data_IF_270625448928
#
_entry.id   IF_270625448928
#
_cell.length_a   1.000
_cell.length_b   1.000
_cell.length_c   1.000
_cell.angle_alpha   90.00
_cell.angle_beta   90.00
_cell.angle_gamma   90.00
#
_symmetry.space_group_name_H-M   'P 1'
#
loop_
_entity.id
_entity.type
_entity.pdbx_description
1 polymer ?
#
# COMPACT_ATOMS: atom_id res chain seq x y z
N UNK A 1 -15.70 -12.99 -0.71
CA UNK A 1 -16.93 -12.71 0.34
C UNK A 1 -17.08 -11.37 0.01
N UNK A 2 -17.50 -10.45 -0.97
CA UNK A 2 -18.48 -8.86 -0.67
C UNK A 2 -17.30 -7.79 -0.68
N UNK A 3 -16.99 -7.54 -2.04
CA UNK A 3 -15.88 -6.06 -1.86
C UNK A 3 -16.86 -4.88 -1.60
N UNK A 4 -16.58 -4.88 -0.53
CA UNK A 4 -17.44 -3.74 0.31
C UNK A 4 -17.73 -2.32 -0.33
N UNK A 5 -16.93 -2.30 -1.30
CA UNK A 5 -17.01 -0.83 -1.98
C UNK A 5 -18.32 -0.79 -2.45
N UNK A 6 -19.40 -1.61 -2.16
CA UNK A 6 -20.81 -1.14 -3.28
C UNK A 6 -21.94 -0.97 -2.31
N UNK A 7 -21.86 -0.59 -0.80
CA UNK A 7 -23.53 -0.31 -0.40
C UNK A 7 -22.72 1.15 0.50
N UNK A 8 -23.61 2.10 -0.07
CA UNK A 8 -23.93 3.43 0.93
C UNK A 8 -22.99 4.07 1.44
N UNK A 9 -22.81 5.40 1.94
CA UNK A 9 -21.89 6.17 2.65
C UNK A 9 -21.62 5.69 4.57
N UNK A 10 -23.07 5.26 4.81
CA UNK A 10 -23.08 4.48 6.30
C UNK A 10 -22.40 3.27 6.55
N UNK A 11 -22.48 2.33 5.45
CA UNK A 11 -21.66 1.21 5.55
C UNK A 11 -20.12 0.69 5.56
N UNK A 12 -19.79 2.64 4.93
CA UNK A 12 -18.15 2.74 4.94
C UNK A 12 -17.81 2.93 6.29
N UNK A 13 -18.42 3.92 6.92
CA UNK A 13 -17.88 4.45 8.33
C UNK A 13 -18.03 3.29 9.10
N UNK A 14 -19.41 2.57 9.13
CA UNK A 14 -18.97 1.49 9.61
C UNK A 14 -18.20 0.40 10.00
N UNK A 15 -17.79 -0.26 8.60
CA UNK A 15 -16.49 -0.73 8.55
C UNK A 15 -15.33 -0.15 8.72
N UNK A 16 -14.98 0.98 8.88
CA UNK A 16 -13.95 1.11 9.37
C UNK A 16 -13.36 1.37 10.65
N UNK A 17 -14.87 1.84 11.55
CA UNK A 17 -14.59 1.17 12.86
C UNK A 17 -14.91 -0.05 13.55
N UNK A 18 -15.45 -1.24 12.81
CA UNK A 18 -15.16 -2.29 13.26
C UNK A 18 -13.90 -3.04 12.90
N UNK A 19 -13.00 -2.46 11.88
CA UNK A 19 -11.79 -2.89 11.08
C UNK A 19 -10.66 -2.23 12.16
N UNK A 20 -11.07 -0.72 12.51
CA UNK A 20 -10.10 0.14 13.98
C UNK A 20 -10.14 -1.35 14.89
N UNK A 21 -11.03 -1.50 15.25
CA UNK A 21 -11.57 -2.03 16.55
C UNK A 21 -10.98 -3.55 16.66
N UNK A 22 -11.02 -4.07 15.46
CA UNK A 22 -10.66 -5.24 15.31
C UNK A 22 -8.67 -4.75 15.13
N UNK A 23 -8.45 -3.85 14.45
CA UNK A 23 -6.82 -3.89 14.70
C UNK A 23 -6.47 -3.76 16.13
N UNK A 24 -6.92 -2.99 17.08
CA UNK A 24 -6.32 -2.46 18.15
C UNK A 24 -6.79 -3.48 18.42
N UNK A 25 -7.28 -4.47 18.86
CA UNK A 25 -7.60 -5.31 19.57
C UNK A 25 -6.38 -6.54 19.54
N UNK A 26 -6.05 -6.36 18.39
CA UNK A 26 -4.66 -7.71 18.28
C UNK A 26 -3.68 -6.91 17.92
N UNK A 27 -3.04 -5.66 18.48
CA UNK A 27 -1.84 -4.08 18.52
C UNK A 27 -1.70 -4.14 17.16
N UNK A 28 -2.57 -4.61 15.79
CA UNK A 28 -2.03 -4.35 14.17
C UNK A 28 -1.98 -2.84 13.77
N UNK A 29 -0.73 -1.96 13.35
CA UNK A 29 -1.01 -1.01 13.14
C UNK A 29 -2.12 -0.53 12.30
N UNK A 30 -2.96 0.57 12.00
CA UNK A 30 -3.45 1.07 11.35
C UNK A 30 -2.81 2.17 9.83
N UNK A 31 -3.13 1.66 8.65
CA UNK A 31 -2.99 2.71 7.61
C UNK A 31 -4.09 3.14 6.64
N UNK A 32 -4.01 4.58 6.47
CA UNK A 32 -4.59 5.11 5.87
C UNK A 32 -4.73 4.52 4.05
N UNK A 33 -6.02 4.17 3.17
CA UNK A 33 -6.00 3.52 2.11
C UNK A 33 -6.41 4.50 1.14
N UNK A 34 -5.78 5.80 1.05
CA UNK A 34 -5.82 6.98 0.27
C UNK A 34 -6.12 6.64 -1.49
N UNK A 35 -7.20 7.03 -1.57
CA UNK A 35 -7.28 6.88 -3.32
C UNK A 35 -8.13 7.94 -3.75
N UNK A 36 -8.14 8.00 -5.13
CA UNK A 36 -8.88 8.86 -5.82
C UNK A 36 -10.15 8.41 -5.80
N UNK A 37 -11.40 9.52 -5.76
CA UNK A 37 -13.01 9.41 -5.57
C UNK A 37 -13.77 8.99 -6.73
N UNK A 38 -13.14 7.87 -7.16
CA UNK A 38 -13.65 7.37 -8.26
C UNK A 38 -14.61 5.76 -7.71
N UNK A 39 -15.77 5.88 -6.94
CA UNK A 39 -16.69 4.40 -6.14
C UNK A 39 -16.45 3.58 -7.28
N UNK A 40 -17.25 4.18 -8.16
CA UNK A 40 -17.62 3.14 -9.39
C UNK A 40 -16.00 2.33 -10.10
N UNK A 41 -15.40 2.88 -10.22
CA UNK A 41 -14.08 2.18 -10.58
C UNK A 41 -13.05 1.49 -9.97
N UNK A 42 -13.34 1.60 -8.45
CA UNK A 42 -12.52 1.30 -7.37
C UNK A 42 -11.35 1.92 -7.15
N UNK A 43 -11.27 2.95 -7.35
CA UNK A 43 -10.09 3.95 -7.28
C UNK A 43 -8.99 3.46 -8.34
N UNK A 44 -9.19 2.70 -9.52
CA UNK A 44 -8.40 2.22 -10.17
C UNK A 44 -8.52 2.55 -11.49
N UNK A 45 -9.19 3.83 -11.60
CA UNK A 45 -9.14 4.16 -12.96
C UNK A 45 -8.45 5.56 -13.12
N UNK A 46 -7.67 5.79 -13.81
CA UNK A 46 -6.55 7.17 -13.89
C UNK A 46 -7.55 8.69 -13.41
N UNK A 47 -7.47 9.16 -12.62
CA UNK A 47 -7.93 10.62 -12.73
C UNK A 47 -7.29 11.67 -12.99
N UNK A 48 -7.23 12.47 -13.40
CA UNK A 48 -6.09 14.20 -13.32
C UNK A 48 -6.89 14.95 -12.35
N UNK A 49 -6.29 15.15 -11.28
CA UNK A 49 -6.52 16.31 -9.94
C UNK A 49 -6.00 17.39 -9.97
N UNK A 50 -6.43 18.90 -9.58
CA UNK A 50 -5.48 19.83 -9.55
C UNK A 50 -4.85 19.38 -8.28
N UNK A 51 -4.10 19.61 -7.68
CA UNK A 51 -2.53 19.57 -7.02
C UNK A 51 -3.85 20.26 -5.47
N UNK A 52 -4.56 21.26 -5.59
CA UNK A 52 -4.90 21.52 -4.52
C UNK A 52 -5.95 20.65 -3.65
N UNK A 53 -7.15 20.17 -4.97
CA UNK A 53 -8.27 19.44 -4.44
C UNK A 53 -7.44 17.68 -4.24
N UNK A 54 -6.31 16.80 -4.87
CA UNK A 54 -5.99 15.81 -4.30
C UNK A 54 -4.92 16.13 -2.32
N UNK A 55 -4.64 17.17 -2.70
CA UNK A 55 -4.41 17.38 -1.16
C UNK A 55 -5.42 16.87 -0.49
N UNK A 56 -6.34 17.95 -0.83
CA UNK A 56 -7.64 18.26 0.39
C UNK A 56 -8.57 16.92 0.64
N UNK A 57 -8.68 16.15 -0.73
CA UNK A 57 -9.02 15.13 -0.49
C UNK A 57 -8.50 14.01 0.46
N UNK A 58 -7.42 13.84 0.25
CA UNK A 58 -5.99 13.34 0.98
C UNK A 58 -6.05 13.14 2.83
N UNK A 59 -6.05 14.49 2.50
CA UNK A 59 -5.93 15.05 3.86
C UNK A 59 -7.72 14.59 4.54
N UNK A 60 -8.35 14.87 3.99
CA UNK A 60 -9.66 14.12 4.43
C UNK A 60 -9.58 12.88 4.49
N UNK A 61 -9.65 11.88 3.77
CA UNK A 61 -9.55 10.40 4.13
C UNK A 61 -8.76 9.88 5.20
N UNK A 62 -7.55 10.97 5.37
CA UNK A 62 -6.57 10.49 6.51
C UNK A 62 -7.38 11.03 8.00
N UNK A 63 -7.68 11.58 7.57
CA UNK A 63 -8.89 12.54 8.87
C UNK A 63 -9.55 11.83 9.73
N UNK A 64 -10.66 11.59 8.44
CA UNK A 64 -11.89 10.63 8.68
C UNK A 64 -11.08 9.60 9.36
N UNK A 65 -10.23 8.82 8.80
CA UNK A 65 -9.91 7.19 9.60
C UNK A 65 -9.20 7.40 11.03
N UNK A 66 -8.21 8.78 11.19
CA UNK A 66 -7.93 9.15 12.57
C UNK A 66 -8.82 9.49 13.34
N UNK A 67 -9.74 9.89 13.11
CA UNK A 67 -11.02 10.29 13.99
C UNK A 67 -11.09 8.86 14.58
N UNK A 68 -11.68 7.35 13.62
CA UNK A 68 -11.92 6.15 14.11
C UNK A 68 -11.11 5.61 14.36
N UNK A 69 -9.61 5.91 14.43
CA UNK A 69 -9.01 4.56 14.93
C UNK A 69 -8.98 5.58 16.52
N UNK A 70 -8.28 7.01 16.93
CA UNK A 70 -8.48 7.21 18.06
C UNK A 70 -9.29 7.10 18.63
N UNK A 71 -11.07 6.90 18.36
CA UNK A 71 -12.04 6.52 19.16
C UNK A 71 -11.89 5.28 19.88
N UNK A 72 -11.38 4.30 19.51
CA UNK A 72 -10.79 3.16 19.75
C UNK A 72 -9.30 2.74 20.49
N UNK A 73 -8.89 3.68 20.49
CA UNK A 73 -7.52 4.03 21.75
C UNK A 73 -6.25 3.52 20.32
N UNK A 74 -6.56 3.79 19.35
CA UNK A 74 -5.13 3.92 18.76
C UNK A 74 -4.89 4.91 17.89
N UNK A 75 -3.82 4.67 16.63
CA UNK A 75 -3.58 5.84 15.66
C UNK A 75 -3.28 5.06 14.20
N UNK A 76 -3.37 6.07 13.11
CA UNK A 76 -3.00 6.04 12.04
C UNK A 76 -1.83 6.42 11.95
N UNK A 77 -0.96 5.03 11.45
CA UNK A 77 0.32 5.46 11.64
C UNK A 77 1.96 5.30 10.22
N UNK A 78 0.62 5.08 9.24
CA UNK A 78 1.17 5.10 7.72
C UNK A 78 0.14 5.50 7.18
N UNK A 79 0.40 5.85 5.65
CA UNK A 79 -0.32 6.34 4.75
C UNK A 79 0.18 5.37 3.37
N UNK A 80 -0.96 4.26 2.61
CA UNK A 80 -0.52 3.29 1.57
C UNK A 80 -1.74 4.23 0.43
N UNK A 81 -1.09 4.72 -0.81
CA UNK A 81 -2.13 5.15 -1.73
C UNK A 81 -2.61 3.71 -2.34
N UNK A 82 -3.95 3.93 -3.12
CA UNK A 82 -4.95 2.84 -3.46
C UNK A 82 -4.65 2.57 -5.20
N UNK A 83 -4.51 1.83 -5.81
CA UNK A 83 -4.61 1.81 -7.01
C UNK A 83 -4.36 2.69 -7.98
N UNK A 84 -5.13 3.30 -8.71
CA UNK A 84 -4.70 4.34 -9.75
C UNK A 84 -3.66 5.40 -9.45
N UNK A 85 -4.08 5.81 -7.80
CA UNK A 85 -3.15 7.18 -7.36
C UNK A 85 -2.12 6.23 -6.97
N UNK A 86 -1.92 5.56 -6.36
CA UNK A 86 -0.54 4.93 -5.92
C UNK A 86 0.40 4.91 -6.97
N UNK A 87 -0.10 4.32 -8.41
CA UNK A 87 0.75 3.75 -9.69
C UNK A 87 0.88 5.65 -10.30
N UNK A 88 0.01 6.70 -10.16
CA UNK A 88 0.22 7.82 -10.49
C UNK A 88 1.16 8.54 -9.74
N UNK A 89 1.19 8.54 -8.50
CA UNK A 89 2.53 9.44 -7.95
C UNK A 89 3.61 8.24 -7.66
N UNK A 90 3.92 7.23 -8.45
CA UNK A 90 5.13 6.77 -8.60
C UNK A 90 5.70 7.43 -9.71
N UNK A 91 5.31 8.17 -10.87
CA UNK A 91 5.95 8.61 -11.78
C UNK A 91 5.83 10.59 -12.17
N UNK A 92 4.26 10.98 -11.43
CA UNK A 92 3.93 12.28 -11.83
C UNK A 92 4.19 13.10 -10.40
N UNK A 93 5.36 14.06 -10.64
CA UNK A 93 6.06 14.92 -9.69
C UNK A 93 4.61 15.95 -9.27
N UNK A 94 3.53 16.75 -9.60
CA UNK A 94 2.71 17.47 -9.29
C UNK A 94 1.40 16.39 -8.39
N UNK A 95 1.32 15.00 -8.38
CA UNK A 95 0.27 14.75 -7.85
C UNK A 95 0.91 13.71 -6.32
N UNK A 96 2.42 13.45 -7.11
CA UNK A 96 3.40 12.53 -5.58
C UNK A 96 3.56 14.35 -4.84
N UNK A 97 3.95 14.89 -5.09
CA UNK A 97 3.77 16.74 -4.34
C UNK A 97 2.82 17.10 -3.41
N UNK A 98 1.61 16.57 -4.26
CA UNK A 98 -0.18 16.92 -3.77
C UNK A 98 -0.37 16.04 -2.73
N UNK A 99 -0.18 14.53 -2.19
CA UNK A 99 0.17 13.37 -1.22
C UNK A 99 1.19 14.38 -0.32
N UNK A 100 2.11 14.42 -1.11
CA UNK A 100 3.54 14.83 0.26
C UNK A 100 3.14 15.40 1.01
N UNK A 101 2.37 16.99 0.73
CA UNK A 101 1.94 18.05 1.46
C UNK A 101 0.63 17.90 2.11
N UNK A 102 -0.36 16.80 1.56
CA UNK A 102 -1.27 16.31 2.86
C UNK A 102 -0.38 15.77 3.64
N UNK A 103 0.35 14.43 3.75
CA UNK A 103 1.02 14.02 5.16
C UNK A 103 1.30 14.97 5.71
N UNK A 104 2.06 16.22 5.29
CA UNK A 104 3.12 17.16 6.31
C UNK A 104 1.80 17.93 6.92
N UNK A 105 1.01 18.18 6.45
CA UNK A 105 -0.83 18.39 7.31
C UNK A 105 -0.80 17.42 8.05
N UNK A 106 -1.06 16.10 7.98
CA UNK A 106 -1.52 15.42 8.54
C UNK A 106 -0.94 15.24 10.16
N UNK A 107 0.58 15.43 10.04
CA UNK A 107 1.39 15.03 10.83
C UNK A 107 0.39 16.11 12.44
N UNK A 108 0.14 17.01 12.39
CA UNK A 108 -0.57 17.80 13.14
C UNK A 108 -1.35 16.94 14.00
N UNK A 109 -1.84 16.09 13.19
CA UNK A 109 -3.01 14.88 13.71
C UNK A 109 -2.68 13.64 14.17
N UNK A 110 -1.74 13.10 13.04
CA UNK A 110 -1.62 11.52 13.18
C UNK A 110 -0.03 11.48 14.04
N UNK A 111 0.84 12.53 14.02
CA UNK A 111 1.96 12.53 14.62
C UNK A 111 2.97 12.01 13.80
N UNK A 112 4.36 12.70 14.46
CA UNK A 112 5.02 12.84 13.24
C UNK A 112 5.85 11.69 12.90
N UNK A 113 5.27 10.28 13.20
CA UNK A 113 5.84 8.80 12.46
C UNK A 113 5.35 8.60 11.62
N UNK A 114 4.27 9.60 10.80
CA UNK A 114 3.62 8.93 10.03
C UNK A 114 4.19 8.75 8.47
N UNK A 115 3.96 7.71 8.35
CA UNK A 115 4.94 7.34 7.32
C UNK A 115 4.22 6.66 5.85
N UNK A 116 4.75 7.10 4.60
CA UNK A 116 4.19 6.74 3.40
C UNK A 116 4.84 5.50 2.94
N UNK A 117 3.50 4.16 2.91
CA UNK A 117 4.03 3.53 1.98
C UNK A 117 4.46 4.08 0.29
N UNK A 118 5.50 3.16 -0.52
CA UNK A 118 5.85 3.64 -2.04
C UNK A 118 6.78 2.49 -2.47
N UNK A 119 6.63 2.65 -3.85
CA UNK A 119 7.37 1.74 -4.45
C UNK A 119 8.76 2.50 -4.22
N UNK A 120 9.81 1.38 -4.64
CA UNK A 120 11.05 1.85 -4.02
C UNK A 120 11.60 2.48 -6.07
N UNK A 121 12.17 3.28 -5.53
CA UNK A 121 12.83 4.01 -6.70
C UNK A 121 11.84 5.65 -7.53
N UNK A 122 10.66 5.58 -6.80
CA UNK A 122 9.41 6.29 -6.90
C UNK A 122 9.52 7.45 -7.28
N UNK A 123 8.80 8.87 -7.95
CA UNK A 123 8.91 9.69 -7.22
C UNK A 123 8.28 10.30 -5.96
N UNK A 124 7.52 9.39 -5.47
CA UNK A 124 6.86 9.94 -4.42
C UNK A 124 7.77 9.41 -3.12
N UNK A 125 8.51 8.39 -3.18
CA UNK A 125 9.69 7.85 -2.54
C UNK A 125 10.47 8.80 -2.43
N UNK A 126 10.87 9.65 -3.83
CA UNK A 126 12.16 11.00 -3.44
C UNK A 126 11.45 12.09 -2.86
N UNK A 127 10.20 12.74 -3.05
CA UNK A 127 9.78 13.87 -2.19
C UNK A 127 9.50 13.45 -0.99
N UNK A 128 9.08 12.44 -0.55
CA UNK A 128 8.45 12.27 0.58
C UNK A 128 10.28 11.86 1.75
N UNK A 129 11.38 11.64 1.16
CA UNK A 129 12.47 11.73 2.03
C UNK A 129 13.21 13.22 1.75
N UNK A 130 13.10 13.64 0.68
CA UNK A 130 13.41 15.00 0.46
C UNK A 130 12.27 16.09 1.34
N UNK A 131 11.70 15.91 2.04
CA UNK A 131 10.42 16.27 2.96
C UNK A 131 10.62 15.76 4.49
N UNK A 132 11.73 14.76 4.68
CA UNK A 132 11.88 14.29 5.95
C UNK A 132 10.75 13.58 6.88
N UNK A 133 9.61 12.79 5.64
CA UNK A 133 8.75 12.24 5.70
C UNK A 133 9.63 10.22 5.42
N UNK A 134 9.21 9.82 6.90
CA UNK A 134 9.30 8.06 6.68
C UNK A 134 8.49 7.86 5.51
N UNK A 135 9.19 6.59 5.13
CA UNK A 135 9.24 5.65 4.13
C UNK A 135 9.25 4.51 4.45
N UNK A 136 8.58 3.69 3.83
CA UNK A 136 7.90 2.15 4.15
C UNK A 136 8.16 1.50 2.31
N UNK A 137 9.11 0.98 2.21
CA UNK A 137 9.68 0.49 0.40
C UNK A 137 8.75 -0.47 0.53
N UNK A 138 7.19 -0.66 -0.21
CA UNK A 138 7.20 -1.76 -0.48
C UNK A 138 6.75 -2.75 -1.55
N UNK A 139 7.06 -3.72 -2.10
CA UNK A 139 7.11 -4.47 -2.87
C UNK A 139 5.87 -5.61 -2.92
N UNK A 140 5.51 -6.49 -4.10
CA UNK A 140 4.16 -6.68 -4.32
C UNK A 140 4.82 -8.45 -4.30
N UNK A 141 3.88 -9.07 -3.53
CA UNK A 141 3.85 -10.63 -3.92
C UNK A 141 3.54 -11.36 -4.87
N UNK A 142 2.03 -10.90 -5.59
CA UNK A 142 1.55 -11.67 -6.40
C UNK A 142 1.64 -10.77 -7.73
N UNK A 143 2.51 -9.39 -8.06
CA UNK A 143 2.37 -8.99 -9.05
C UNK A 143 4.18 -9.35 -10.04
N UNK A 144 3.65 -8.65 -11.11
CA UNK A 144 5.14 -8.86 -12.36
C UNK A 144 5.62 -7.76 -11.89
N UNK A 145 6.89 -7.50 -12.26
CA UNK A 145 7.97 -6.23 -12.46
C UNK A 145 8.13 -6.58 -14.18
N UNK A 146 8.58 -5.03 -14.34
CA UNK A 146 9.06 -4.82 -15.72
C UNK A 146 10.52 -4.28 -15.02
N UNK A 147 11.59 -4.68 -15.93
CA UNK A 147 12.76 -4.76 -15.68
C UNK A 147 13.23 -2.93 -15.29
N UNK A 148 12.95 -2.40 -15.23
CA UNK A 148 12.82 -1.00 -14.17
C UNK A 148 12.46 -0.75 -13.21
N UNK A 149 11.81 -1.93 -12.15
CA UNK A 149 11.26 -2.11 -11.20
C UNK A 149 9.58 -1.21 -10.98
N UNK A 150 9.22 -1.03 -12.28
CA UNK A 150 7.02 -0.45 -12.68
C UNK A 150 6.86 -2.07 -12.07
N UNK A 151 5.71 -1.48 -11.91
CA UNK A 151 4.59 -3.06 -11.88
C UNK A 151 4.53 -3.29 -13.30
N UNK A 152 4.04 -4.48 -14.07
CA UNK A 152 3.60 -4.49 -15.15
C UNK A 152 2.27 -3.93 -15.13
N UNK A 153 1.48 -3.62 -16.15
CA UNK A 153 -0.16 -3.49 -16.62
C UNK A 153 -0.76 -4.19 -15.96
N UNK A 154 -2.02 -3.93 -15.38
CA UNK A 154 -3.12 -5.62 -15.32
C UNK A 154 -3.83 -6.06 -16.54
N UNK A 155 -3.80 -5.32 -17.38
CA UNK A 155 -4.03 -5.76 -18.87
C UNK A 155 -3.15 -6.78 -19.32
N UNK A 156 -2.22 -6.76 -19.05
CA UNK A 156 -1.09 -7.75 -20.10
C UNK A 156 -1.30 -8.83 -19.16
N UNK A 157 -1.55 -10.18 -20.23
CA UNK A 157 -1.23 -11.66 -19.40
C UNK A 157 -0.36 -11.89 -18.45
N UNK A 158 -0.13 -12.91 -17.56
CA UNK A 158 0.97 -13.21 -16.63
C UNK A 158 1.58 -11.54 -15.80
N UNK A 159 0.70 -10.40 -16.05
CA UNK A 159 0.77 -8.98 -14.79
C UNK A 159 0.51 -10.03 -13.59
N UNK A 160 0.22 -10.58 -12.67
CA UNK A 160 -0.25 -11.57 -11.70
C UNK A 160 -0.20 -12.59 -11.72
N UNK A 161 1.03 -12.92 -10.75
CA UNK A 161 1.47 -14.50 -9.85
C UNK A 161 0.41 -15.03 -9.48
N UNK A 162 -0.17 -15.95 -10.17
CA UNK A 162 -1.02 -17.24 -8.78
C UNK A 162 -0.53 -18.24 -8.62
N UNK A 163 0.73 -18.81 -8.81
CA UNK A 163 0.47 -19.62 -8.21
C UNK A 163 1.68 -19.59 -7.43
N UNK A 164 0.71 -20.49 -5.84
CA UNK A 164 0.95 -19.81 -4.89
C UNK A 164 3.24 -20.26 -4.43
N UNK A 165 3.42 -21.47 -4.73
CA UNK A 165 4.91 -21.49 -4.82
C UNK A 165 5.61 -20.50 -5.34
N UNK A 166 5.26 -20.15 -6.78
CA UNK A 166 6.46 -19.15 -7.00
C UNK A 166 6.59 -17.80 -6.67
N UNK A 167 4.92 -17.65 -5.74
CA UNK A 167 4.83 -15.93 -4.86
C UNK A 167 5.80 -16.44 -3.75
N UNK A 168 5.65 -17.33 -3.31
CA UNK A 168 6.59 -17.92 -1.80
C UNK A 168 8.24 -17.58 -2.29
N UNK A 169 8.44 -18.51 -3.20
CA UNK A 169 10.18 -18.11 -3.14
C UNK A 169 10.01 -16.84 -3.71
N UNK A 170 9.52 -16.50 -4.74
CA UNK A 170 9.68 -14.88 -4.94
C UNK A 170 9.97 -13.67 -3.78
N UNK A 171 9.08 -13.88 -2.61
CA UNK A 171 8.73 -13.26 -1.49
C UNK A 171 10.11 -13.56 -0.57
N UNK A 172 10.58 -14.45 -0.51
CA UNK A 172 11.70 -14.83 0.44
C UNK A 172 12.85 -14.23 -0.43
N UNK A 173 13.00 -14.52 -1.97
CA UNK A 173 14.18 -13.67 -2.76
C UNK A 173 13.80 -12.02 -1.95
N UNK A 174 12.99 -11.29 -2.74
CA UNK A 174 12.91 -10.16 -2.13
C UNK A 174 13.41 -9.83 -1.02
N UNK A 175 12.71 -10.56 0.01
CA UNK A 175 13.21 -10.31 2.15
C UNK A 175 14.66 -10.71 2.19
N UNK A 176 15.26 -11.32 1.59
CA UNK A 176 16.71 -11.51 1.15
C UNK A 176 17.52 -11.21 0.34
N UNK A 177 16.96 -9.62 -0.13
CA UNK A 177 17.99 -8.94 -1.49
C UNK A 177 17.76 -9.79 -2.57
N UNK A 178 17.90 -11.22 -2.96
CA UNK A 178 18.31 -11.62 -4.13
C UNK A 178 17.33 -11.26 -4.73
N UNK A 179 18.01 -11.62 -6.00
CA UNK A 179 17.26 -11.07 -7.46
C UNK A 179 15.94 -11.67 -8.13
N UNK A 180 15.29 -11.22 -8.23
CA UNK A 180 13.63 -12.41 -8.88
C UNK A 180 13.77 -11.69 -10.50
N UNK A 181 13.21 -12.45 -10.93
CA UNK A 181 12.84 -12.40 -12.72
C UNK A 181 11.71 -11.37 -12.82
N UNK A 182 12.28 -10.24 -13.46
CA UNK A 182 11.43 -9.34 -14.45
C UNK A 182 10.74 -10.17 -15.15
N UNK A 183 9.42 -9.23 -15.70
CA UNK A 183 8.59 -9.77 -17.14
C UNK A 183 9.20 -10.11 -18.62
N UNK A 184 9.96 -9.60 -18.42
CA UNK A 184 11.16 -9.58 -20.02
C UNK A 184 12.21 -10.58 -19.41
N UNK A 185 12.06 -11.01 -18.04
CA UNK A 185 12.83 -12.73 -18.18
C UNK A 185 14.27 -12.23 -17.42
N UNK A 186 14.87 -10.73 -17.27
CA UNK A 186 15.61 -10.25 -16.71
C UNK A 186 16.19 -10.30 -15.23
N UNK A 187 17.35 -10.41 -14.65
CA UNK A 187 17.16 -10.21 -13.02
C UNK A 187 16.72 -8.68 -12.74
N UNK A 188 15.89 -8.90 -10.99
CA UNK A 188 15.42 -7.00 -10.67
C UNK A 188 16.10 -7.57 -9.28
N UNK A 189 16.47 -6.53 -8.78
CA UNK A 189 16.71 -6.60 -7.36
C UNK A 189 15.63 -5.38 -6.70
N UNK A 190 14.76 -6.08 -5.79
CA UNK A 190 13.71 -5.19 -5.44
C UNK A 190 14.00 -4.81 -3.81
N UNK A 191 14.41 -3.97 -3.20
CA UNK A 191 14.46 -3.26 -2.04
C UNK A 191 13.26 -3.16 -1.06
N UNK A 192 12.73 -3.79 -0.50
CA UNK A 192 11.72 -3.40 0.19
C UNK A 192 11.33 -3.58 1.83
N UNK A 193 10.64 -2.98 2.37
CA UNK A 193 10.75 -2.47 3.77
C UNK A 193 9.05 -3.86 4.29
N UNK A 194 8.43 -3.85 3.44
CA UNK A 194 7.24 -4.40 3.61
C UNK A 194 6.78 -5.09 1.77
N UNK A 195 6.06 -6.58 2.28
CA UNK A 195 5.30 -7.24 1.29
C UNK A 195 3.72 -7.00 1.19
N UNK A 196 3.52 -6.50 -0.37
CA UNK A 196 1.84 -6.47 -0.03
C UNK A 196 1.36 -7.36 -0.98
N UNK A 197 0.43 -8.29 -0.20
CA UNK A 197 -0.31 -9.61 -0.52
C UNK A 197 -1.76 -8.89 -0.94
N UNK A 198 -2.32 -9.16 -2.54
CA UNK A 198 -4.54 -8.65 -2.37
C UNK A 198 -5.01 -9.69 -1.73
N UNK A 199 -6.05 -8.99 -0.66
CA UNK A 199 -6.85 -9.70 -0.36
C UNK A 199 -8.20 -10.31 -0.52
N UNK A 200 -8.20 -9.52 -2.08
CA UNK A 200 -9.25 -9.92 -2.69
C UNK A 200 -8.80 -11.01 -3.89
N UNK A 201 -7.55 -11.63 -3.74
CA UNK A 201 -7.18 -12.84 -4.86
C UNK A 201 -7.90 -14.05 -3.78
N UNK A 202 -8.67 -15.17 -4.93
CA UNK A 202 -9.03 -15.89 -4.01
C UNK A 202 -7.97 -17.25 -3.08
N UNK A 203 -7.91 -17.47 -2.34
CA UNK A 203 -7.36 -17.78 -1.43
C UNK A 203 -5.94 -17.31 -0.88
N UNK A 204 -6.41 -15.99 -0.63
CA UNK A 204 -5.26 -15.13 -0.63
C UNK A 204 -4.84 -15.09 1.44
N UNK A 205 -5.77 -15.43 1.86
CA UNK A 205 -5.76 -16.08 3.54
C UNK A 205 -4.41 -16.89 4.11
N UNK A 206 -5.02 -18.14 2.92
CA UNK A 206 -4.34 -19.21 3.06
C UNK A 206 -2.69 -18.98 2.46
N UNK A 207 -2.53 -18.30 1.37
CA UNK A 207 -1.21 -17.55 0.59
C UNK A 207 -0.12 -16.98 1.39
N UNK A 208 -1.61 -16.19 2.33
CA UNK A 208 -0.91 -15.14 3.67
C UNK A 208 0.23 -15.92 4.23
N UNK A 209 -0.21 -17.29 4.90
CA UNK A 209 0.03 -17.93 5.63
C UNK A 209 1.47 -19.06 5.25
N UNK A 210 1.17 -19.13 3.67
CA UNK A 210 2.72 -19.84 3.07
C UNK A 210 3.67 -18.74 3.50
N UNK A 211 3.19 -17.84 3.07
CA UNK A 211 4.36 -16.51 2.55
C UNK A 211 4.84 -16.34 4.36
N UNK A 212 4.18 -16.28 5.24
CA UNK A 212 5.07 -15.98 6.56
C UNK A 212 5.63 -17.08 6.62
N UNK A 213 4.75 -18.84 6.65
CA UNK A 213 5.87 -19.94 7.31
C UNK A 213 6.89 -20.01 6.19
N UNK A 214 6.77 -19.38 4.98
CA UNK A 214 8.12 -19.52 3.75
C UNK A 214 9.44 -18.35 4.98
N UNK A 215 8.71 -17.54 5.20
CA UNK A 215 9.97 -16.42 5.86
C UNK A 215 10.33 -16.55 6.63
N UNK A 216 9.83 -17.16 7.80
CA UNK A 216 9.84 -17.80 8.95
C UNK A 216 11.45 -18.59 8.86
N UNK A 217 10.89 -19.88 7.81
CA UNK A 217 11.84 -20.82 7.62
C UNK A 217 13.06 -20.84 6.72
N UNK A 218 13.10 -19.53 6.06
CA UNK A 218 14.19 -18.52 5.47
C UNK A 218 14.79 -18.18 6.41
N UNK A 219 14.58 -17.99 7.71
CA UNK A 219 15.33 -17.12 9.03
C UNK A 219 14.98 -15.71 8.90
N UNK A 220 14.18 -15.04 8.20
CA UNK A 220 13.31 -14.06 7.78
C UNK A 220 12.41 -13.05 9.28
N UNK A 221 13.22 -12.69 9.94
CA UNK A 221 12.17 -11.75 11.04
C UNK A 221 11.20 -11.07 10.01
N UNK A 222 9.86 -11.62 10.62
CA UNK A 222 8.16 -10.63 10.14
C UNK A 222 7.70 -9.61 11.59
N UNK A 223 8.45 -8.45 11.48
CA UNK A 223 8.12 -7.40 12.45
C UNK A 223 6.97 -6.44 11.84
N UNK A 224 6.10 -5.98 12.91
CA UNK A 224 5.80 -4.38 12.25
C UNK A 224 6.81 -3.30 11.50
N UNK A 225 6.38 -2.78 10.80
CA UNK A 225 7.62 -1.75 10.96
C UNK A 225 7.16 -0.35 12.00
N UNK A 226 8.42 0.10 12.44
CA UNK A 226 8.70 0.91 13.79
C UNK A 226 8.34 2.43 13.03
#
# INVERSE_FOLDING_TARGET
RDSVASRGLGDVYKRQMETCEAAAARGIRIGAHVAYRDLPGFGRRRMDYAHRELRAETVYQIGALSACARAVGTEVSYVKPHGALYNRIAVDENQAAAVVEALLLARSTCGDELAIMAQPGSVIERLSLDADLPVIREAFADRAYNSDGTLVSRVLEGSVIVEPDAVVKRVIAMASGEPIVAYDGSPLTVQADSICLHGDTPGAVELSRMIRQGLVDAGVTVAAHV
#
